data_IF_026151327587
#
_entry.id   IF_026151327587
#
_cell.length_a   1.000
_cell.length_b   1.000
_cell.length_c   1.000
_cell.angle_alpha   90.00
_cell.angle_beta   90.00
_cell.angle_gamma   90.00
#
_symmetry.space_group_name_H-M   'P 1'
#
loop_
_entity.id
_entity.type
_entity.pdbx_description
1 polymer ?
#
# COMPACT_ATOMS: atom_id res chain seq x y z
N UNK A 1 12.15 15.14 8.18
CA UNK A 1 13.63 14.22 9.22
C UNK A 1 12.50 13.17 9.73
N UNK A 2 11.97 13.58 10.52
CA UNK A 2 11.16 12.91 11.91
C UNK A 2 10.22 11.78 11.38
N UNK A 3 9.65 11.68 10.19
CA UNK A 3 8.76 10.39 10.11
C UNK A 3 8.93 9.20 8.97
N UNK A 4 10.52 9.43 8.48
CA UNK A 4 11.47 8.73 8.00
C UNK A 4 12.04 7.89 9.00
N UNK A 5 12.33 8.59 10.20
CA UNK A 5 13.10 7.91 11.67
C UNK A 5 12.09 7.37 12.17
N UNK A 6 11.10 7.51 12.11
CA UNK A 6 9.72 7.00 12.71
C UNK A 6 9.70 5.01 12.26
N UNK A 7 9.71 5.41 10.89
CA UNK A 7 9.51 4.57 10.07
C UNK A 7 10.92 2.92 10.24
N UNK A 8 11.69 4.09 10.29
CA UNK A 8 13.15 3.45 10.45
C UNK A 8 13.52 2.33 12.01
N UNK A 9 12.62 3.34 12.79
CA UNK A 9 12.74 2.73 14.09
C UNK A 9 11.75 2.15 14.64
N UNK A 10 10.88 1.28 13.35
CA UNK A 10 9.59 0.36 13.94
C UNK A 10 8.20 1.64 14.84
N UNK A 11 8.66 2.74 14.79
CA UNK A 11 7.65 3.14 15.97
C UNK A 11 6.56 3.19 14.76
N UNK A 12 6.44 3.28 13.72
CA UNK A 12 5.64 3.23 12.46
C UNK A 12 5.95 2.16 11.94
N UNK A 13 4.54 1.19 11.94
CA UNK A 13 4.77 0.04 11.26
C UNK A 13 4.11 -0.20 9.76
N UNK A 14 4.85 0.26 8.61
CA UNK A 14 4.25 0.56 7.59
C UNK A 14 3.91 -1.01 6.63
N UNK A 15 4.21 -2.13 7.04
CA UNK A 15 4.14 -2.91 6.82
C UNK A 15 2.95 -3.74 7.02
N UNK A 16 2.26 -3.17 8.26
CA UNK A 16 0.67 -4.04 8.83
C UNK A 16 -0.01 -3.06 7.98
N UNK A 17 -0.27 -1.73 7.45
CA UNK A 17 -0.91 -1.16 6.98
C UNK A 17 -1.05 -1.51 5.44
N UNK A 18 -0.43 -2.62 4.79
CA UNK A 18 -0.55 -2.93 3.77
C UNK A 18 -1.45 -3.61 3.29
N UNK A 19 -2.18 -4.24 2.76
CA UNK A 19 -3.21 -5.02 2.45
C UNK A 19 -3.18 -6.07 1.36
N UNK A 20 -2.81 -5.19 0.65
CA UNK A 20 -2.76 -5.76 -0.97
C UNK A 20 -1.10 -5.39 -1.70
N UNK A 21 -0.48 -6.21 -2.60
CA UNK A 21 0.29 -5.63 -3.57
C UNK A 21 -0.18 -5.94 -5.06
N UNK A 22 -0.01 -5.20 -5.76
CA UNK A 22 0.01 -4.53 -7.33
C UNK A 22 0.87 -5.11 -8.04
N UNK A 23 0.97 -5.58 -9.73
CA UNK A 23 1.79 -4.92 -10.22
C UNK A 23 1.07 -3.58 -11.09
N UNK A 24 1.80 -2.69 -11.82
CA UNK A 24 1.39 -1.62 -12.32
C UNK A 24 0.49 -1.60 -13.47
N UNK A 25 0.38 -3.03 -14.46
CA UNK A 25 -0.29 -3.84 -15.15
C UNK A 25 -1.88 -3.57 -14.59
N UNK A 26 -1.72 -3.85 -12.83
CA UNK A 26 -3.04 -3.77 -12.25
C UNK A 26 -3.90 -2.97 -11.93
N UNK A 27 -3.18 -1.03 -11.81
CA UNK A 27 -2.93 0.13 -11.26
C UNK A 27 -4.84 0.44 -10.88
N UNK A 28 -5.54 -0.14 -12.23
CA UNK A 28 -7.04 0.63 -12.38
C UNK A 28 -7.45 -0.57 -11.80
N UNK A 29 -8.06 -2.26 -11.86
CA UNK A 29 -8.82 -2.87 -11.72
C UNK A 29 -8.33 -3.33 -10.12
N UNK A 30 -7.00 -3.57 -10.02
CA UNK A 30 -6.64 -4.53 -8.70
C UNK A 30 -6.42 -3.49 -7.47
N UNK A 31 -6.29 -1.82 -8.04
CA UNK A 31 -6.00 -0.59 -7.13
C UNK A 31 -6.70 0.24 -6.54
N UNK A 32 -7.34 1.02 -8.18
CA UNK A 32 -8.44 1.86 -8.07
C UNK A 32 -9.86 1.55 -7.77
N UNK A 33 -10.02 0.67 -8.59
CA UNK A 33 -11.33 0.32 -8.05
C UNK A 33 -11.43 -0.91 -7.15
N UNK A 34 -11.06 -1.61 -6.83
CA UNK A 34 -10.77 -2.12 -5.78
C UNK A 34 -10.69 -1.58 -4.25
N UNK A 35 -10.35 -0.40 -4.18
CA UNK A 35 -10.22 0.80 -3.39
C UNK A 35 -11.63 1.25 -2.90
N UNK A 36 -12.80 1.34 -4.29
CA UNK A 36 -13.55 1.58 -4.41
C UNK A 36 -15.28 0.60 -3.61
N UNK A 37 -14.59 -0.58 -4.00
CA UNK A 37 -15.69 -1.85 -4.23
C UNK A 37 -14.98 -2.39 -3.00
N UNK A 38 -13.96 -2.18 -2.37
CA UNK A 38 -13.84 -3.12 -0.94
C UNK A 38 -13.10 -2.04 0.03
N UNK A 39 -14.12 -2.11 1.00
CA UNK A 39 -13.63 -1.08 2.27
C UNK A 39 -12.94 -1.74 3.48
N UNK A 40 -12.61 -2.90 3.09
CA UNK A 40 -11.31 -3.30 4.13
C UNK A 40 -10.16 -3.37 3.55
N UNK A 41 -9.98 -2.92 2.35
CA UNK A 41 -8.26 -2.21 2.61
C UNK A 41 -7.88 -1.10 2.81
N UNK A 42 -6.60 -0.58 3.50
CA UNK A 42 -6.37 0.19 4.68
C UNK A 42 -5.15 1.04 3.08
N UNK A 43 -3.94 0.52 3.03
CA UNK A 43 -3.29 0.41 1.41
C UNK A 43 -2.80 -0.77 1.17
N UNK A 44 -2.88 -0.47 -0.56
CA UNK A 44 -2.73 -0.78 -1.53
C UNK A 44 -1.04 -0.41 -2.46
N UNK A 45 -0.35 -1.16 -1.86
CA UNK A 45 1.33 -0.85 -2.75
C UNK A 45 1.33 -1.32 -4.03
N UNK A 46 1.72 -0.26 -5.28
CA UNK A 46 1.95 -0.95 -6.51
C UNK A 46 3.05 -0.98 -6.62
N UNK A 47 4.00 -1.97 -7.34
CA UNK A 47 5.15 -1.98 -8.15
C UNK A 47 5.37 -1.70 -9.07
N UNK A 48 6.27 -0.92 -9.95
CA UNK A 48 6.64 -0.47 -11.00
C UNK A 48 7.22 -1.41 -11.63
N UNK A 49 8.21 -2.40 -10.92
CA UNK A 49 8.57 -3.67 -11.52
C UNK A 49 7.66 -5.16 -11.39
N UNK A 50 7.62 -5.43 -12.62
CA UNK A 50 6.40 -6.60 -12.84
C UNK A 50 7.47 -7.72 -12.10
#
# INVERSE_FOLDING_TARGET
>A
MKRIDQLASGTIKADELITKKIGMNEIIEGGFETLVKEKNHVIILVSPRE
#
